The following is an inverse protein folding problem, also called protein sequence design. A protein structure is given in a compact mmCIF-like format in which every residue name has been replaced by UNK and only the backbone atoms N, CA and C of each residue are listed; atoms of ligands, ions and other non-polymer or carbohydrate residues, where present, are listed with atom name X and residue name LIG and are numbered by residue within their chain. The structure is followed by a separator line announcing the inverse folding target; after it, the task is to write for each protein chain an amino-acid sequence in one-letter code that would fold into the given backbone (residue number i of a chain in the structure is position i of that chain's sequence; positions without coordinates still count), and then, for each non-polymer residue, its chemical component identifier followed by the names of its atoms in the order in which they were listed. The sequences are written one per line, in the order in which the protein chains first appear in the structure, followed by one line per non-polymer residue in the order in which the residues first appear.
data_IF_101319211544
#
_entry.id   IF_101319211544
#
_cell.length_a   1.000
_cell.length_b   1.000
_cell.length_c   1.000
_cell.angle_alpha   90.00
_cell.angle_beta   90.00
_cell.angle_gamma   90.00
#
_symmetry.space_group_name_H-M   'P 1'
#
loop_
_entity.id
_entity.type
_entity.pdbx_description
1 polymer ?
#
# COMPACT_ATOMS: atom_id res chain seq x y z
N UNK A 1 -19.99 13.22 18.36
CA UNK A 1 -19.14 12.94 17.12
C UNK A 1 -17.96 12.55 16.92
N UNK A 2 -18.59 11.40 16.18
CA UNK A 2 -16.83 10.81 16.37
C UNK A 2 -16.01 10.23 14.95
N UNK A 3 -15.16 10.44 14.67
CA UNK A 3 -14.27 10.36 13.65
C UNK A 3 -12.81 9.25 13.31
N UNK A 4 -13.04 8.66 13.14
CA UNK A 4 -11.53 7.70 12.59
C UNK A 4 -10.84 8.51 11.95
N UNK A 5 -9.54 8.84 12.46
CA UNK A 5 -9.32 9.89 12.00
C UNK A 5 -7.12 8.95 11.67
N UNK A 6 -6.74 9.09 10.44
CA UNK A 6 -5.25 9.33 10.12
C UNK A 6 -5.11 7.46 10.33
N UNK A 7 -4.74 6.73 8.88
CA UNK A 7 -4.27 5.92 8.70
C UNK A 7 -2.35 5.99 8.46
N UNK A 8 -1.70 5.32 9.09
CA UNK A 8 -0.35 4.73 8.34
C UNK A 8 -0.38 3.10 7.91
N UNK A 9 -0.47 3.29 6.78
CA UNK A 9 -1.23 1.64 5.62
C UNK A 9 0.64 1.15 5.79
N UNK A 10 1.13 0.52 6.17
CA UNK A 10 1.61 -0.83 5.85
C UNK A 10 1.44 -2.19 5.22
N UNK A 11 1.57 -2.09 4.34
CA UNK A 11 1.30 -3.43 3.58
C UNK A 11 1.76 -4.88 3.93
N UNK A 12 1.81 -5.38 4.79
CA UNK A 12 2.30 -6.88 4.96
C UNK A 12 1.61 -7.71 4.16
N UNK A 13 2.16 -8.35 2.79
CA UNK A 13 1.78 -9.62 2.01
C UNK A 13 1.74 -10.75 2.89
N UNK A 14 0.57 -11.64 3.51
CA UNK A 14 1.33 -12.60 4.28
C UNK A 14 1.01 -13.40 2.83
N UNK A 15 2.16 -14.34 2.47
CA UNK A 15 2.59 -15.13 1.35
C UNK A 15 1.40 -16.47 1.17
N UNK A 16 0.87 -16.47 2.77
CA UNK A 16 0.00 -17.92 2.65
C UNK A 16 -1.75 -17.29 2.41
N UNK A 17 -2.00 -15.64 1.70
CA UNK A 17 -3.33 -15.72 1.82
C UNK A 17 -2.93 -15.03 0.87
N UNK A 18 -3.94 -14.48 -0.35
CA UNK A 18 -3.91 -13.77 -1.73
C UNK A 18 -4.73 -12.47 -1.17
N UNK A 19 -4.63 -12.15 0.43
CA UNK A 19 -5.60 -11.39 0.62
C UNK A 19 -5.01 -9.80 0.83
N UNK A 20 -4.98 -8.82 0.42
CA UNK A 20 -3.96 -7.46 0.88
C UNK A 20 -4.68 -7.19 2.27
N UNK A 21 -3.83 -7.59 3.40
CA UNK A 21 -3.91 -6.60 4.15
C UNK A 21 -3.32 -4.94 5.12
N UNK A 22 -4.72 -4.07 4.63
CA UNK A 22 -4.05 -2.92 4.92
C UNK A 22 -4.43 -2.34 6.74
N UNK A 23 -3.01 -1.81 7.51
CA UNK A 23 -3.09 -1.66 9.01
C UNK A 23 -3.48 -0.14 8.65
N UNK A 24 -4.31 0.58 9.69
CA UNK A 24 -5.39 1.17 10.01
C UNK A 24 -5.38 1.81 11.44
N UNK A 25 -4.70 3.05 11.40
CA UNK A 25 -4.23 3.28 13.13
C UNK A 25 -5.43 4.37 13.72
N UNK A 26 -6.16 4.27 14.33
CA UNK A 26 -7.09 4.88 15.00
C UNK A 26 -6.58 6.13 15.52
N UNK A 27 -7.18 7.46 15.19
CA UNK A 27 -6.78 8.55 15.91
C UNK A 27 -7.86 9.05 16.77
N UNK A 28 -8.82 9.32 16.20
CA UNK A 28 -10.49 9.87 16.96
C UNK A 28 -10.96 9.55 16.38
N UNK A 29 -11.98 9.26 18.09
CA UNK A 29 -13.22 8.39 17.62
C UNK A 29 -13.31 6.86 18.49
N UNK A 30 -14.12 6.18 18.01
CA UNK A 30 -14.17 4.93 18.17
C UNK A 30 -14.60 3.70 16.69
N UNK A 31 -14.08 2.97 16.64
CA UNK A 31 -14.06 1.84 15.97
C UNK A 31 -14.78 0.42 16.36
N UNK A 32 -15.93 0.77 15.44
CA UNK A 32 -16.98 -0.45 15.31
C UNK A 32 -17.07 -1.39 14.13
N UNK A 33 -16.49 -3.02 14.30
CA UNK A 33 -16.59 -3.59 13.39
C UNK A 33 -18.14 -3.64 12.30
N UNK A 34 -18.22 -3.47 10.65
CA UNK A 34 -18.65 -3.59 10.22
C UNK A 34 -19.41 -2.02 9.88
N UNK A 35 -19.01 -0.90 10.66
CA UNK A 35 -19.43 0.14 10.17
C UNK A 35 -18.40 0.75 9.25
N UNK A 36 -19.15 1.68 7.90
CA UNK A 36 -19.30 2.25 6.74
C UNK A 36 -18.47 3.58 7.16
N UNK A 37 -17.05 3.79 6.68
CA UNK A 37 -16.64 4.65 6.64
C UNK A 37 -16.16 5.10 5.65
N UNK A 38 -16.29 6.49 5.03
CA UNK A 38 -15.75 6.95 3.62
C UNK A 38 -14.15 7.29 3.79
N UNK A 39 -13.83 6.54 2.21
CA UNK A 39 -12.37 6.65 1.74
C UNK A 39 -12.43 8.06 1.15
N UNK A 40 -11.46 9.02 1.81
CA UNK A 40 -11.17 10.40 1.34
C UNK A 40 -11.04 10.71 0.32
N UNK A 41 -9.81 9.77 -0.72
CA UNK A 41 -9.24 9.55 -1.86
C UNK A 41 -10.39 9.07 -3.06
N UNK A 42 -10.75 8.39 -2.56
CA UNK A 42 -11.62 8.20 -3.65
C UNK A 42 -13.42 8.32 -3.15
N UNK A 43 -13.34 8.61 -2.44
CA UNK A 43 -14.82 9.77 -2.07
C UNK A 43 -15.85 8.59 -2.52
N UNK A 44 -15.49 7.41 -1.61
CA UNK A 44 -16.63 5.71 -1.53
C UNK A 44 -16.88 5.67 -0.37
N UNK A 45 -17.37 5.02 0.08
CA UNK A 45 -17.79 4.43 1.08
C UNK A 45 -16.96 2.99 1.13
N UNK A 46 -16.30 2.52 2.27
CA UNK A 46 -15.77 1.20 2.86
C UNK A 46 -16.16 0.67 4.03
N UNK A 47 -16.18 -0.33 3.40
CA UNK A 47 -17.10 -1.69 4.28
C UNK A 47 -15.86 -2.34 5.66
N UNK A 48 -15.74 -2.08 6.53
CA UNK A 48 -14.89 -2.41 7.77
C UNK A 48 -15.20 -3.65 8.21
N UNK A 49 -16.06 -4.38 7.78
CA UNK A 49 -16.84 -5.88 8.09
C UNK A 49 -15.41 -7.23 8.65
N UNK A 50 -14.45 -6.96 7.98
CA UNK A 50 -13.14 -7.71 7.52
C UNK A 50 -12.05 -7.30 8.58
N UNK A 51 -12.75 -6.76 10.17
CA UNK A 51 -11.47 -5.97 10.10
C UNK A 51 -10.80 -7.13 11.57
N UNK A 52 -9.45 -7.12 11.23
CA UNK A 52 -8.67 -7.79 12.51
C UNK A 52 -7.83 -7.29 13.76
N UNK A 53 -7.54 -7.73 14.65
CA UNK A 53 -6.74 -7.04 15.53
C UNK A 53 -5.38 -7.60 15.49
N UNK A 54 -4.16 -7.46 15.60
CA UNK A 54 -2.99 -8.56 14.85
C UNK A 54 -1.92 -8.13 16.59
N UNK A 55 -2.24 -8.92 17.58
CA UNK A 55 -1.12 -9.68 18.76
C UNK A 55 -0.72 -10.73 17.99
N UNK A 56 1.01 -10.23 18.17
CA UNK A 56 2.08 -11.63 17.19
C UNK A 56 1.38 -12.14 16.30
N UNK A 57 1.71 -13.85 16.08
CA UNK A 57 1.49 -14.17 15.20
C UNK A 57 -0.25 -14.36 15.11
N UNK A 58 -1.20 -13.98 16.30
CA UNK A 58 -2.59 -14.46 15.72
C UNK A 58 -3.32 -13.13 15.32
N UNK A 59 -4.23 -13.67 14.49
CA UNK A 59 -5.02 -12.61 14.18
C UNK A 59 -6.66 -13.18 14.66
N UNK A 60 -7.03 -12.24 15.68
CA UNK A 60 -8.22 -12.27 15.80
C UNK A 60 -9.34 -11.31 15.51
N UNK A 61 -10.47 -11.57 15.55
CA UNK A 61 -11.60 -10.50 14.76
C UNK A 61 -11.96 -9.32 15.93
N UNK A 62 -11.28 -8.06 15.14
CA UNK A 62 -11.50 -6.50 16.12
C UNK A 62 -12.98 -6.11 15.85
N UNK A 63 -13.65 -6.66 17.06
CA UNK A 63 -15.34 -5.90 17.00
C UNK A 63 -15.32 -4.42 17.33
N UNK A 64 -14.26 -3.69 18.33
CA UNK A 64 -14.03 -2.54 18.63
C UNK A 64 -12.73 -1.98 18.71
N UNK A 65 -12.18 -0.66 18.35
CA UNK A 65 -11.08 0.17 18.57
C UNK A 65 -11.25 1.55 18.78
N UNK A 66 -9.94 1.67 19.53
CA UNK A 66 -10.23 3.28 20.38
C UNK A 66 -8.47 4.11 19.89
N UNK A 67 -9.00 5.35 20.00
CA UNK A 67 -7.51 6.31 19.46
C UNK A 67 -6.27 5.27 20.01
N UNK A 68 -5.38 5.31 19.35
CA UNK A 68 -4.17 4.53 19.17
C UNK A 68 -3.91 3.12 18.73
N UNK A 69 -5.14 2.78 18.29
CA UNK A 69 -4.49 1.05 18.23
C UNK A 69 -4.68 0.86 16.65
N UNK A 70 -3.99 0.04 16.55
CA UNK A 70 -4.19 -0.48 14.94
C UNK A 70 -4.61 -1.92 14.87
N UNK A 71 -5.46 -1.64 13.57
CA UNK A 71 -6.07 -2.60 13.43
C UNK A 71 -6.05 -2.94 12.03
N UNK A 72 -6.08 -4.19 11.40
CA UNK A 72 -6.19 -4.94 10.22
C UNK A 72 -7.19 -4.77 9.37
N UNK A 73 -7.42 -4.48 8.19
CA UNK A 73 -8.27 -4.24 7.46
C UNK A 73 -7.87 -5.16 6.35
N UNK A 74 -8.95 -6.52 5.98
CA UNK A 74 -8.57 -7.30 4.97
C UNK A 74 -9.69 -6.91 3.54
N UNK A 75 -9.12 -7.26 2.17
CA UNK A 75 -9.86 -6.69 1.05
C UNK A 75 -9.41 -5.44 1.03
N UNK A 76 -8.31 -5.07 1.30
CA UNK A 76 -8.43 -3.34 1.37
C UNK A 76 -7.37 -3.19 -0.04
N UNK A 77 -7.78 -3.92 -1.33
CA UNK A 77 -7.05 -3.92 -2.52
C UNK A 77 -7.09 -2.07 -3.05
N UNK A 78 -8.28 -1.17 -2.75
CA UNK A 78 -8.10 -0.22 -2.60
C UNK A 78 -7.54 0.84 -2.32
N UNK A 79 -7.09 0.61 -1.04
CA UNK A 79 -6.30 1.08 -0.36
C UNK A 79 -4.90 1.94 0.08
N UNK A 80 -4.32 2.81 -0.61
CA UNK A 80 -3.00 3.13 -0.57
C UNK A 80 -2.34 4.20 0.86
N UNK A 81 -0.98 3.36 0.82
CA UNK A 81 -0.08 4.40 2.35
C UNK A 81 -0.81 5.59 1.92
N UNK A 82 -1.08 6.16 3.40
CA UNK A 82 -1.34 7.39 3.46
C UNK A 82 -2.72 7.98 2.84
N UNK A 83 -3.47 6.58 3.00
CA UNK A 83 -5.09 6.98 2.74
C UNK A 83 -5.46 7.36 4.22
N UNK A 84 -7.00 8.13 3.87
CA UNK A 84 -7.37 8.45 4.90
C UNK A 84 -8.93 8.04 5.03
N UNK A 85 -9.94 7.04 6.32
CA UNK A 85 -11.22 6.99 6.67
C UNK A 85 -11.83 7.50 7.18
N UNK A 86 -12.60 8.20 7.00
CA UNK A 86 -13.39 8.96 7.98
C UNK A 86 -14.95 8.66 8.38
N UNK A 87 -15.40 9.18 8.93
CA UNK A 87 -17.06 9.53 9.31
C UNK A 87 -17.28 10.32 9.90
N UNK A 88 -18.43 10.79 9.02
CA UNK A 88 -19.47 12.41 9.44
C UNK A 88 -18.31 13.44 8.34
N UNK A 89 -17.91 14.25 8.74
CA UNK A 89 -17.06 15.53 8.05
C UNK A 89 -16.18 14.78 7.53
N UNK A 90 -15.88 15.72 6.20
CA UNK A 90 -14.11 15.25 5.82
C UNK A 90 -13.48 15.59 6.08
N UNK A 91 -12.48 14.67 6.48
CA UNK A 91 -10.91 15.19 6.91
C UNK A 91 -10.17 14.54 5.95
N UNK A 92 -8.75 15.66 5.66
CA UNK A 92 -7.62 15.00 4.63
C UNK A 92 -6.15 15.65 5.85
N UNK A 93 -5.55 14.47 5.65
CA UNK A 93 -4.32 15.10 5.94
C UNK A 93 -3.36 15.31 5.10
N UNK A 94 -1.76 15.74 5.40
CA UNK A 94 -0.86 16.13 4.93
C UNK A 94 -0.48 14.83 3.98
N UNK A 95 -0.54 14.73 3.04
CA UNK A 95 0.48 13.89 2.30
C UNK A 95 1.68 13.16 2.93
N UNK A 96 2.41 11.78 2.76
CA UNK A 96 3.35 11.59 3.40
C UNK A 96 4.47 12.15 2.91
N UNK A 97 5.59 12.81 3.49
CA UNK A 97 6.43 13.01 2.34
C UNK A 97 7.04 12.16 1.95
N UNK A 98 7.59 11.99 0.63
CA UNK A 98 8.45 11.17 -0.28
C UNK A 98 10.07 11.40 -0.20
N UNK A 99 10.92 11.14 -0.39
CA UNK A 99 12.27 11.95 -0.64
C UNK A 99 11.78 11.83 -2.23
N UNK A 100 12.90 12.79 -2.47
CA UNK A 100 12.87 13.16 -4.25
C UNK A 100 14.40 11.77 -4.28
N UNK A 101 14.18 11.19 -5.27
CA UNK A 101 14.93 10.01 -6.00
C UNK A 101 16.21 10.75 -5.82
N UNK A 102 17.61 9.99 -5.84
CA UNK A 102 18.83 10.72 -6.25
C UNK A 102 19.34 9.79 -7.46
N UNK A 103 19.23 8.47 -7.33
CA UNK A 103 19.30 7.34 -7.66
C UNK A 103 18.65 6.79 -8.81
N UNK A 104 18.66 6.56 -10.12
CA UNK A 104 18.28 6.41 -11.41
C UNK A 104 18.53 5.08 -11.87
N UNK A 105 17.76 4.03 -12.28
CA UNK A 105 17.88 2.44 -12.61
C UNK A 105 17.11 2.86 -13.33
N UNK A 106 17.23 2.18 -15.19
CA UNK A 106 16.20 1.70 -16.12
C UNK A 106 15.82 0.31 -15.97
N UNK A 107 15.16 0.09 -15.84
CA UNK A 107 14.67 -1.46 -14.92
C UNK A 107 14.19 -2.50 -17.06
N UNK A 108 14.29 -3.24 -17.17
CA UNK A 108 14.00 -4.75 -18.06
C UNK A 108 13.56 -5.51 -17.71
N UNK A 109 12.47 -6.09 -18.05
CA UNK A 109 12.95 -7.94 -17.95
C UNK A 109 13.52 -8.36 -18.84
N UNK A 110 14.35 -9.58 -17.73
CA UNK A 110 15.19 -10.33 -18.66
C UNK A 110 14.32 -11.24 -19.41
N UNK A 111 13.33 -11.54 -19.26
CA UNK A 111 12.54 -12.61 -19.99
C UNK A 111 11.24 -12.11 -20.52
N UNK A 112 11.19 -11.51 -21.53
CA UNK A 112 10.11 -11.03 -22.40
C UNK A 112 8.77 -11.38 -21.86
N UNK A 113 8.69 -13.02 -22.15
CA UNK A 113 7.46 -13.71 -21.47
C UNK A 113 7.10 -13.40 -20.67
N UNK A 114 7.73 -12.96 -19.66
CA UNK A 114 7.69 -12.20 -17.87
C UNK A 114 6.96 -11.01 -17.84
N UNK A 115 6.95 -9.91 -19.15
CA UNK A 115 6.66 -8.79 -19.26
C UNK A 115 5.24 -8.78 -18.14
N UNK A 116 4.15 -9.14 -18.28
CA UNK A 116 2.78 -8.90 -17.15
C UNK A 116 3.07 -8.77 -16.23
N UNK A 117 4.09 -10.19 -15.50
CA UNK A 117 4.45 -10.16 -13.59
C UNK A 117 5.38 -8.74 -13.80
N UNK A 118 6.26 -8.74 -14.47
CA UNK A 118 7.16 -7.07 -14.34
C UNK A 118 6.87 -5.53 -14.19
N UNK A 119 5.46 -6.11 -14.68
CA UNK A 119 4.85 -4.72 -15.55
C UNK A 119 3.94 -4.41 -13.51
N UNK A 120 3.36 -5.62 -13.66
CA UNK A 120 2.79 -6.24 -12.22
C UNK A 120 2.93 -5.71 -10.73
N UNK A 121 4.34 -5.96 -10.78
CA UNK A 121 5.12 -6.31 -10.03
C UNK A 121 5.83 -4.40 -9.87
N UNK A 122 6.20 -3.85 -11.06
CA UNK A 122 6.33 -2.62 -11.25
C UNK A 122 5.41 -1.90 -10.60
N UNK A 123 4.02 -1.82 -10.46
CA UNK A 123 3.31 -0.99 -9.96
C UNK A 123 2.69 -1.23 -8.42
N UNK A 124 3.44 -2.31 -8.21
CA UNK A 124 2.99 -2.54 -6.90
C UNK A 124 3.78 -2.26 -5.76
N UNK A 125 5.19 -2.14 -6.16
CA UNK A 125 6.39 -1.81 -5.58
C UNK A 125 6.60 -0.65 -5.37
N UNK A 126 5.96 0.49 -7.17
CA UNK A 126 5.53 1.94 -7.05
C UNK A 126 4.94 2.47 -5.85
N UNK A 127 3.56 1.52 -5.74
CA UNK A 127 2.62 1.92 -4.50
C UNK A 127 2.87 1.37 -3.30
N UNK A 128 3.97 1.05 -2.89
CA UNK A 128 3.96 0.14 -1.57
C UNK A 128 5.06 1.45 -1.24
N UNK A 129 6.06 2.40 -2.27
CA UNK A 129 7.09 3.14 -2.07
C UNK A 129 8.89 2.34 -1.63
N UNK A 130 8.65 1.45 -2.58
CA UNK A 130 9.86 0.44 -2.55
C UNK A 130 10.81 1.28 -3.62
N UNK A 131 10.31 1.98 -4.70
CA UNK A 131 11.11 3.07 -5.58
C UNK A 131 9.67 3.43 -6.15
N UNK A 132 10.31 4.72 -6.77
CA UNK A 132 9.42 5.64 -7.44
C UNK A 132 9.63 4.86 -9.31
N UNK A 133 8.51 4.58 -9.93
CA UNK A 133 8.68 4.72 -11.30
C UNK A 133 8.39 5.61 -11.94
N UNK A 134 9.61 6.13 -12.87
CA UNK A 134 9.23 7.40 -13.55
C UNK A 134 9.04 6.74 -15.02
N UNK A 135 7.84 6.95 -15.62
CA UNK A 135 7.19 6.91 -16.97
C UNK A 135 7.46 8.29 -18.07
N UNK A 136 7.83 7.47 -19.17
CA UNK A 136 7.65 8.94 -19.93
C UNK A 136 6.70 8.89 -20.78
N UNK A 137 6.05 10.30 -20.99
CA UNK A 137 4.19 10.49 -21.12
C UNK A 137 4.58 10.77 -22.57
N UNK A 138 5.87 10.53 -23.78
CA UNK A 138 5.70 11.13 -24.71
C UNK A 138 6.11 9.52 -25.58
N UNK A 139 7.21 8.55 -24.64
CA UNK A 139 7.23 7.17 -24.64
C UNK A 139 6.94 6.30 -23.83
N UNK A 140 5.54 5.88 -23.85
CA UNK A 140 4.85 4.90 -23.24
C UNK A 140 5.43 3.36 -23.05
N UNK A 141 6.20 3.02 -24.47
CA UNK A 141 6.92 1.72 -24.78
C UNK A 141 7.82 1.71 -24.13
N UNK A 142 8.90 2.85 -23.52
CA UNK A 142 9.97 3.23 -23.32
C UNK A 142 10.31 2.14 -21.92
N UNK A 143 11.83 1.68 -21.33
CA UNK A 143 11.63 1.38 -20.19
C UNK A 143 11.57 2.06 -19.13
N UNK A 144 10.75 1.66 -18.39
CA UNK A 144 10.59 2.63 -17.32
C UNK A 144 11.88 2.77 -16.65
N UNK A 145 11.95 4.03 -16.05
CA UNK A 145 12.88 4.41 -15.23
C UNK A 145 12.46 3.98 -13.34
N UNK A 146 13.62 3.68 -12.76
CA UNK A 146 13.08 3.53 -11.06
C UNK A 146 14.03 4.84 -10.43
N UNK A 147 13.57 5.32 -9.81
CA UNK A 147 14.25 6.28 -8.60
C UNK A 147 14.15 5.82 -7.26
N UNK A 148 15.27 6.16 -6.42
CA UNK A 148 15.45 5.67 -5.62
C UNK A 148 16.14 6.58 -4.37
N UNK A 149 16.36 6.85 -3.76
CA UNK A 149 17.29 7.59 -2.28
C UNK A 149 18.26 6.90 -2.12
N UNK A 150 18.43 5.48 -2.18
CA UNK A 150 19.51 4.85 -1.82
C UNK A 150 19.48 3.25 -3.01
N UNK A 151 20.96 2.71 -3.28
CA UNK A 151 21.25 1.38 -3.95
C UNK A 151 20.17 0.36 -3.36
N UNK A 152 20.04 0.38 -2.13
CA UNK A 152 19.57 -0.79 -1.15
C UNK A 152 18.25 -0.91 -2.01
N UNK A 153 17.06 -0.08 -2.32
CA UNK A 153 15.58 0.33 -2.89
C UNK A 153 15.79 -0.47 -4.07
N UNK A 154 16.85 -0.36 -4.81
CA UNK A 154 17.07 -1.63 -6.15
C UNK A 154 17.45 -2.72 -5.73
N UNK A 155 18.19 -2.99 -4.81
CA UNK A 155 18.44 -4.75 -4.31
C UNK A 155 17.25 -5.19 -4.16
N UNK A 156 16.26 -4.65 -2.81
CA UNK A 156 15.13 -4.52 -2.23
C UNK A 156 14.06 -5.16 -3.60
N UNK A 157 14.14 -4.15 -4.57
CA UNK A 157 13.30 -4.04 -5.56
C UNK A 157 13.43 -5.12 -6.22
N UNK A 158 14.46 -5.79 -7.17
CA UNK A 158 14.94 -6.93 -8.10
C UNK A 158 14.67 -8.09 -6.90
N UNK A 159 14.87 -8.41 -5.76
CA UNK A 159 15.02 -9.57 -4.92
C UNK A 159 13.10 -9.65 -5.00
N UNK A 160 12.60 -8.54 -4.61
CA UNK A 160 11.34 -9.05 -4.90
C UNK A 160 10.79 -9.22 -5.39
N UNK A 161 11.18 -8.41 -6.90
CA UNK A 161 10.31 -8.61 -7.80
C UNK A 161 10.42 -10.21 -8.38
N UNK A 162 11.98 -10.64 -8.06
CA UNK A 162 12.12 -12.32 -8.38
C UNK A 162 11.07 -12.99 -7.82
N UNK A 163 11.24 -12.94 -6.41
CA UNK A 163 10.66 -13.93 -5.26
C UNK A 163 8.92 -13.64 -5.44
N UNK A 164 8.47 -12.83 -5.67
CA UNK A 164 6.95 -12.24 -5.48
C UNK A 164 6.23 -12.13 -6.61
N UNK A 165 6.60 -11.87 -8.26
CA UNK A 165 6.49 -11.42 -9.25
C UNK A 165 6.71 -12.79 -10.13
N UNK A 166 7.89 -13.92 -10.24
CA UNK A 166 8.71 -14.23 -10.67
C UNK A 166 9.35 -13.77 -11.96
N UNK A 167 9.80 -12.39 -11.78
CA UNK A 167 10.14 -11.94 -12.86
C UNK A 167 11.70 -11.24 -12.38
N UNK A 168 12.80 -11.70 -13.29
CA UNK A 168 14.36 -10.84 -13.05
C UNK A 168 14.02 -9.53 -14.16
N UNK A 169 15.03 -8.72 -13.20
CA UNK A 169 15.15 -7.69 -13.48
C UNK A 169 16.22 -7.57 -14.43
N UNK A 170 17.00 -6.70 -15.10
CA UNK A 170 18.22 -6.13 -16.09
C UNK A 170 18.56 -4.86 -15.44
#
# INVERSE_FOLDING_TARGET
HQVVRRQRQMCIRDRSHRDRVAFMRINSGYFERGMQVTHQRLQKPFSTKFATTMFGSDRDTADEGYPGDVLGLVNASDLRIGDTLYVGEPVAFPAIPRFEPELFWSARPIDISKAKQFRKGLDQLDEEGVVQVLRDLDAPTASPVLGAVGQMQFEVFAHRLEHEFGAKVD
#
